data_IF_725040988032
#
_entry.id   IF_725040988032
#
_cell.length_a   1.000
_cell.length_b   1.000
_cell.length_c   1.000
_cell.angle_alpha   90.00
_cell.angle_beta   90.00
_cell.angle_gamma   90.00
#
_symmetry.space_group_name_H-M   'P 1'
#
loop_
_entity.id
_entity.type
_entity.pdbx_description
1 polymer ?
#
# COMPACT_ATOMS: atom_id res chain seq x y z
N UNK A 1 1.33 -9.42 2.87
CA UNK A 1 0.88 -9.16 1.53
C UNK A 1 -0.63 -10.17 1.34
N UNK A 2 -1.59 -10.09 0.46
CA UNK A 2 -2.64 -10.46 0.03
C UNK A 2 -2.59 -10.96 -1.09
N UNK A 3 -2.50 -12.30 -1.44
CA UNK A 3 -2.13 -13.22 -2.58
C UNK A 3 -3.45 -13.99 -3.52
N UNK A 4 -3.68 -14.26 -4.15
CA UNK A 4 -4.04 -15.22 -5.19
C UNK A 4 -3.45 -15.54 -5.92
N UNK A 5 -4.06 -17.17 -6.20
CA UNK A 5 -3.93 -17.90 -7.69
C UNK A 5 -4.59 -18.04 -8.45
N UNK A 6 -4.55 -18.15 -9.91
CA UNK A 6 -5.35 -18.36 -10.53
C UNK A 6 -4.48 -19.64 -11.63
N UNK A 7 -4.87 -20.85 -11.34
CA UNK A 7 -4.20 -22.26 -12.24
C UNK A 7 -5.44 -23.18 -12.52
N UNK A 8 -5.20 -23.65 -13.90
CA UNK A 8 -6.36 -24.78 -14.07
C UNK A 8 -6.12 -26.22 -13.41
N UNK A 9 -4.62 -26.44 -12.98
CA UNK A 9 -4.07 -27.19 -12.34
C UNK A 9 -4.47 -27.53 -10.44
N UNK A 10 -5.69 -27.94 -10.30
CA UNK A 10 -5.68 -27.76 -9.10
C UNK A 10 -4.53 -28.97 -8.11
N UNK A 11 -4.09 -29.70 -8.76
CA UNK A 11 -3.07 -29.89 -8.07
C UNK A 11 -1.32 -28.99 -7.35
N UNK A 12 -1.53 -28.55 -8.85
CA UNK A 12 -0.36 -26.84 -8.74
C UNK A 12 -0.67 -25.77 -7.42
N UNK A 13 -2.05 -25.52 -7.97
CA UNK A 13 -2.92 -24.75 -6.50
C UNK A 13 -2.75 -25.19 -5.33
N UNK A 14 -2.96 -26.44 -4.67
CA UNK A 14 -2.75 -26.93 -3.52
C UNK A 14 -1.28 -27.21 -3.15
N UNK A 15 -0.23 -27.35 -4.21
CA UNK A 15 1.34 -27.50 -3.81
C UNK A 15 1.65 -26.08 -3.32
N UNK A 16 0.97 -24.96 -4.51
CA UNK A 16 0.95 -22.99 -4.33
C UNK A 16 1.05 -22.58 -3.31
N UNK A 17 -0.52 -23.51 -2.11
CA UNK A 17 -1.18 -23.25 -0.82
C UNK A 17 -0.14 -23.46 0.26
N UNK A 18 0.24 -25.09 0.15
CA UNK A 18 1.43 -25.68 0.88
C UNK A 18 2.53 -24.88 1.45
N UNK A 19 3.21 -24.13 -0.02
CA UNK A 19 4.37 -23.51 -0.11
C UNK A 19 4.44 -21.74 0.61
N UNK A 20 3.20 -21.49 0.23
CA UNK A 20 2.59 -20.12 0.97
C UNK A 20 2.73 -19.93 2.39
N UNK A 21 2.29 -21.03 2.87
CA UNK A 21 2.59 -21.14 4.63
C UNK A 21 3.83 -21.26 4.87
N UNK A 22 5.15 -21.31 4.37
CA UNK A 22 6.38 -20.97 5.21
C UNK A 22 6.56 -19.57 4.80
N UNK A 23 5.73 -18.74 4.64
CA UNK A 23 6.04 -16.80 4.15
C UNK A 23 4.74 -16.50 5.06
N UNK A 24 5.13 -16.60 6.34
CA UNK A 24 4.33 -15.25 7.86
C UNK A 24 3.73 -13.99 7.01
N UNK A 25 4.84 -13.23 5.97
CA UNK A 25 3.65 -12.23 5.85
C UNK A 25 3.06 -12.17 4.25
N UNK A 26 2.43 -14.12 3.81
CA UNK A 26 1.54 -13.70 2.95
C UNK A 26 0.41 -14.44 3.54
N UNK A 27 -0.72 -13.96 2.68
CA UNK A 27 -2.07 -14.47 3.14
C UNK A 27 -2.69 -14.48 1.72
N UNK A 28 -2.61 -16.34 1.55
CA UNK A 28 -3.44 -16.62 0.41
C UNK A 28 -4.94 -16.58 0.31
N UNK A 29 -5.27 -15.30 -0.26
CA UNK A 29 -6.90 -14.86 -0.09
C UNK A 29 -7.77 -15.38 -1.01
N UNK A 30 -7.24 -15.86 -2.23
CA UNK A 30 -8.19 -16.85 -3.02
C UNK A 30 -7.56 -17.56 -3.94
N UNK A 31 -8.18 -18.51 -4.50
CA UNK A 31 -7.83 -19.95 -5.34
C UNK A 31 -8.82 -20.14 -6.30
N UNK A 32 -8.67 -20.34 -7.57
CA UNK A 32 -9.22 -19.84 -8.30
C UNK A 32 -8.63 -20.59 -10.16
N UNK A 33 -9.18 -22.14 -10.50
CA UNK A 33 -9.54 -22.56 -11.65
C UNK A 33 -9.86 -21.43 -13.08
N UNK A 34 -10.75 -20.77 -12.72
CA UNK A 34 -11.14 -20.20 -13.74
C UNK A 34 -11.11 -18.68 -13.93
N UNK A 35 -10.89 -17.61 -14.78
CA UNK A 35 -10.48 -16.20 -15.20
C UNK A 35 -11.26 -15.52 -14.48
N UNK A 36 -13.17 -15.53 -14.41
CA UNK A 36 -14.27 -14.78 -14.26
C UNK A 36 -14.53 -14.78 -12.87
N UNK A 37 -14.19 -15.91 -12.17
CA UNK A 37 -14.12 -16.24 -10.69
C UNK A 37 -12.98 -15.47 -10.31
N UNK A 38 -11.78 -15.50 -11.07
CA UNK A 38 -10.93 -14.88 -10.68
C UNK A 38 -11.11 -13.00 -10.69
N UNK A 39 -11.27 -12.90 -11.79
CA UNK A 39 -12.08 -11.45 -11.62
C UNK A 39 -13.24 -11.00 -10.80
N UNK A 40 -14.47 -11.64 -11.03
CA UNK A 40 -15.59 -11.14 -10.02
C UNK A 40 -14.61 -10.92 -8.86
N UNK A 41 -13.73 -12.16 -7.76
CA UNK A 41 -13.07 -11.38 -6.74
C UNK A 41 -12.45 -10.48 -6.51
N UNK A 42 -11.36 -10.35 -7.54
CA UNK A 42 -10.59 -8.92 -7.43
C UNK A 42 -11.90 -7.59 -7.52
N UNK A 43 -12.54 -7.36 -8.05
CA UNK A 43 -13.30 -6.72 -8.51
C UNK A 43 -13.96 -6.76 -6.61
N UNK A 44 -13.91 -7.12 -6.04
CA UNK A 44 -14.59 -6.94 -4.72
C UNK A 44 -13.44 -6.81 -3.70
N UNK A 45 -12.23 -8.20 -3.83
CA UNK A 45 -11.52 -7.94 -2.61
C UNK A 45 -9.98 -6.80 -2.63
N UNK A 46 -9.63 -6.76 -2.04
CA UNK A 46 -7.90 -6.27 -1.94
C UNK A 46 -7.39 -7.10 -2.41
N UNK A 47 -6.58 -6.91 -3.32
CA UNK A 47 -5.14 -8.34 -3.59
C UNK A 47 -4.25 -7.50 -3.88
N UNK A 48 -2.85 -7.62 -3.37
CA UNK A 48 -1.79 -7.09 -3.39
C UNK A 48 -0.80 -8.09 -4.89
N UNK A 49 -0.68 -9.48 -4.56
CA UNK A 49 -0.29 -10.09 -6.21
C UNK A 49 -1.05 -11.07 -6.20
N UNK A 50 -1.12 -11.31 -7.82
CA UNK A 50 -1.83 -12.42 -8.18
C UNK A 50 -0.40 -13.24 -8.68
N UNK A 51 -0.69 -14.73 -8.71
CA UNK A 51 -0.09 -15.48 -9.21
C UNK A 51 -0.59 -16.26 -10.30
N UNK A 52 -0.25 -15.70 -11.55
CA UNK A 52 -1.33 -16.72 -12.87
C UNK A 52 -0.62 -17.45 -13.74
N UNK A 53 -1.35 -18.56 -14.01
CA UNK A 53 -1.06 -19.57 -14.68
C UNK A 53 -1.26 -19.15 -16.73
N UNK A 54 -0.42 -18.78 -17.36
CA UNK A 54 -0.43 -18.49 -18.82
C UNK A 54 -2.28 -19.35 -18.76
N UNK A 55 -1.68 -20.62 -18.71
CA UNK A 55 -2.61 -21.38 -19.85
C UNK A 55 -4.14 -21.74 -18.50
N UNK A 56 -4.70 -20.93 -18.72
CA UNK A 56 -5.86 -20.77 -17.65
C UNK A 56 -7.56 -20.86 -18.46
N UNK A 57 -8.34 -21.86 -18.03
CA UNK A 57 -9.71 -21.87 -18.47
C UNK A 57 -10.44 -20.75 -18.52
N UNK A 58 -11.40 -20.50 -19.60
CA UNK A 58 -12.09 -19.53 -20.06
C UNK A 58 -11.18 -18.43 -20.99
N UNK A 59 -10.79 -17.38 -20.36
CA UNK A 59 -9.99 -16.64 -20.54
C UNK A 59 -8.29 -16.82 -20.43
N UNK A 60 -7.12 -16.90 -21.33
CA UNK A 60 -5.87 -16.64 -21.03
C UNK A 60 -5.01 -15.80 -19.74
N UNK A 61 -4.17 -16.13 -18.98
CA UNK A 61 -3.78 -16.00 -17.98
C UNK A 61 -2.93 -14.57 -18.18
N UNK A 62 -2.54 -13.98 -19.90
CA UNK A 62 -2.36 -13.20 -19.79
C UNK A 62 -3.22 -11.96 -20.04
N UNK A 63 -4.29 -12.39 -20.65
CA UNK A 63 -6.00 -11.17 -20.79
C UNK A 63 -6.15 -11.26 -19.60
N UNK A 64 -5.96 -12.40 -18.51
CA UNK A 64 -6.36 -12.02 -17.23
C UNK A 64 -5.88 -10.94 -16.43
N UNK A 65 -4.19 -11.04 -16.49
CA UNK A 65 -3.59 -10.01 -15.85
C UNK A 65 -3.99 -8.20 -16.56
N UNK A 66 -4.19 -8.41 -17.56
CA UNK A 66 -4.48 -7.17 -18.27
C UNK A 66 -5.80 -6.67 -17.76
N UNK A 67 -6.33 -7.37 -17.20
CA UNK A 67 -8.17 -7.01 -16.76
C UNK A 67 -7.70 -6.57 -15.55
N UNK A 68 -7.20 -7.96 -14.62
CA UNK A 68 -6.46 -7.74 -13.27
C UNK A 68 -5.72 -5.84 -13.02
N UNK A 69 -4.81 -5.71 -13.98
CA UNK A 69 -3.86 -4.30 -14.10
C UNK A 69 -5.25 -3.13 -14.23
N UNK A 70 -6.14 -3.49 -15.06
CA UNK A 70 -7.06 -2.26 -15.35
C UNK A 70 -7.98 -2.16 -14.31
N UNK A 71 -8.28 -3.04 -13.07
CA UNK A 71 -8.85 -3.14 -12.33
C UNK A 71 -8.48 -2.46 -10.59
N UNK A 72 -7.18 -2.92 -11.03
CA UNK A 72 -6.33 -2.62 -9.73
C UNK A 72 -4.66 -2.29 -10.66
N UNK A 73 -4.76 -1.04 -11.09
CA UNK A 73 -2.93 -0.46 -11.49
C UNK A 73 -1.67 -0.45 -10.90
N UNK A 74 -2.50 -1.11 -9.59
CA UNK A 74 -1.03 -1.65 -8.98
C UNK A 74 -0.98 -2.80 -8.18
N UNK A 75 -1.64 -3.77 -8.62
CA UNK A 75 -1.58 -5.48 -8.10
C UNK A 75 0.33 -5.75 -9.20
N UNK A 76 0.07 -6.47 -8.14
CA UNK A 76 1.65 -7.19 -8.37
C UNK A 76 1.22 -8.43 -9.63
N UNK A 77 1.63 -8.49 -10.57
CA UNK A 77 1.06 -9.68 -11.51
C UNK A 77 2.69 -10.66 -11.58
N UNK A 78 2.30 -11.73 -11.15
CA UNK A 78 3.40 -13.31 -11.48
C UNK A 78 2.77 -14.25 -12.25
N UNK A 79 3.74 -14.47 -13.30
CA UNK A 79 2.87 -15.35 -14.27
C UNK A 79 3.88 -17.04 -13.86
N UNK A 80 3.05 -17.89 -14.21
CA UNK A 80 3.44 -19.74 -14.25
C UNK A 80 3.79 -19.80 -15.52
N UNK A 81 4.62 -19.93 -16.50
CA UNK A 81 5.08 -20.44 -17.17
C UNK A 81 5.64 -21.92 -17.56
N UNK A 82 4.96 -22.49 -18.89
CA UNK A 82 5.29 -23.64 -18.72
C UNK A 82 5.99 -23.61 -20.10
N UNK A 83 6.44 -22.88 -21.13
CA UNK A 83 6.36 -22.59 -22.51
C UNK A 83 7.36 -21.30 -23.07
N UNK A 84 8.70 -21.38 -22.79
CA UNK A 84 9.70 -20.21 -22.74
C UNK A 84 8.69 -19.39 -23.72
N UNK A 85 8.28 -19.59 -24.77
CA UNK A 85 7.88 -18.62 -25.68
C UNK A 85 6.62 -17.62 -24.93
N UNK A 86 6.40 -17.76 -24.18
CA UNK A 86 5.51 -16.62 -23.71
C UNK A 86 5.94 -15.69 -22.35
N UNK A 87 7.29 -16.45 -22.76
CA UNK A 87 8.27 -15.16 -21.72
C UNK A 87 8.07 -13.81 -22.54
N UNK A 88 8.42 -13.16 -23.86
CA UNK A 88 7.83 -12.23 -24.34
C UNK A 88 6.78 -11.20 -24.47
N UNK A 89 5.63 -12.16 -24.35
CA UNK A 89 4.25 -12.08 -24.32
C UNK A 89 4.14 -11.41 -22.45
N UNK A 90 4.32 -12.02 -21.06
CA UNK A 90 4.49 -11.26 -20.22
C UNK A 90 5.15 -10.34 -20.08
N UNK A 91 6.42 -10.00 -20.41
CA UNK A 91 7.00 -8.84 -21.01
C UNK A 91 6.27 -7.46 -21.45
N UNK A 92 5.87 -8.09 -22.42
CA UNK A 92 4.68 -7.02 -23.10
C UNK A 92 3.60 -6.44 -22.47
N UNK A 93 3.06 -7.49 -21.46
CA UNK A 93 1.90 -7.01 -20.78
C UNK A 93 2.79 -5.88 -19.29
N UNK A 94 3.82 -5.97 -19.50
CA UNK A 94 4.69 -5.02 -18.03
C UNK A 94 4.27 -6.13 -16.68
N UNK A 95 4.58 -7.60 -16.97
CA UNK A 95 4.49 -8.47 -16.14
C UNK A 95 5.69 -8.02 -14.41
N UNK A 96 5.35 -7.95 -13.96
CA UNK A 96 5.96 -8.12 -12.16
C UNK A 96 7.00 -9.06 -11.83
N UNK A 97 7.17 -10.49 -12.63
CA UNK A 97 7.55 -11.53 -12.24
C UNK A 97 7.01 -12.82 -13.38
N UNK A 98 8.32 -13.56 -13.35
CA UNK A 98 7.63 -14.71 -13.76
C UNK A 98 8.26 -15.73 -13.18
N UNK A 99 7.87 -17.47 -13.57
CA UNK A 99 8.15 -18.49 -12.83
C UNK A 99 8.13 -19.51 -13.82
N UNK A 100 9.19 -20.30 -14.22
CA UNK A 100 8.75 -21.25 -15.25
C UNK A 100 8.92 -22.35 -14.38
N UNK A 101 7.48 -23.50 -15.06
CA UNK A 101 7.91 -24.96 -14.17
C UNK A 101 8.63 -26.05 -14.88
N UNK A 102 9.15 -26.77 -14.41
CA UNK A 102 9.05 -26.96 -12.80
C UNK A 102 9.85 -25.84 -11.84
N UNK A 103 9.32 -24.84 -10.77
CA UNK A 103 10.26 -24.39 -9.69
C UNK A 103 10.69 -24.70 -8.80
N UNK A 104 12.04 -24.05 -8.23
CA UNK A 104 12.33 -24.13 -7.13
C UNK A 104 11.45 -23.60 -5.60
N UNK A 105 12.19 -24.04 -4.45
CA UNK A 105 11.34 -23.36 -3.47
C UNK A 105 12.24 -21.98 -3.41
N UNK A 106 13.55 -21.71 -3.63
CA UNK A 106 14.42 -21.08 -3.80
C UNK A 106 13.83 -19.64 -4.43
N UNK A 107 13.75 -20.29 -6.40
CA UNK A 107 12.77 -19.51 -6.81
C UNK A 107 11.64 -18.73 -6.24
N UNK A 108 10.29 -19.34 -6.01
CA UNK A 108 9.10 -19.17 -4.91
C UNK A 108 9.66 -17.94 -3.94
N UNK A 109 10.84 -18.07 -3.12
CA UNK A 109 11.23 -17.83 -2.15
C UNK A 109 11.89 -15.82 -2.29
N UNK A 110 12.57 -15.67 -3.24
CA UNK A 110 12.97 -15.16 -4.40
C UNK A 110 11.54 -14.19 -5.26
N UNK A 111 11.25 -14.77 -5.46
CA UNK A 111 9.50 -14.24 -6.27
C UNK A 111 8.90 -13.57 -5.16
N UNK A 112 8.81 -14.19 -4.41
CA UNK A 112 7.60 -13.65 -3.35
C UNK A 112 8.34 -12.86 -2.59
N UNK A 113 9.73 -12.23 -2.38
CA UNK A 113 10.24 -11.50 -1.70
C UNK A 113 10.07 -10.65 -2.60
N UNK A 114 10.62 -10.23 -4.25
CA UNK A 114 10.44 -9.11 -4.77
C UNK A 114 8.77 -8.57 -5.20
N UNK A 115 7.72 -9.55 -5.03
CA UNK A 115 6.43 -9.46 -4.82
C UNK A 115 6.22 -8.63 -3.79
N UNK A 116 7.08 -9.03 -2.17
CA UNK A 116 6.71 -7.78 -1.15
C UNK A 116 7.10 -7.13 -1.69
N UNK A 117 8.13 -6.32 -1.69
CA UNK A 117 8.67 -5.44 -2.35
C UNK A 117 8.05 -4.32 -2.93
N UNK A 118 7.74 -4.89 -4.06
CA UNK A 118 6.24 -4.06 -4.83
C UNK A 118 5.54 -3.76 -4.45
N UNK A 119 4.76 -4.52 -3.71
CA UNK A 119 3.44 -4.51 -2.86
C UNK A 119 3.78 -3.33 -1.97
N UNK A 120 4.53 -3.23 -1.53
CA UNK A 120 5.25 -2.15 -0.49
C UNK A 120 5.22 -1.23 -1.18
N UNK A 121 5.65 -0.87 -2.32
CA UNK A 121 5.78 0.60 -3.21
C UNK A 121 4.55 1.09 -3.48
N UNK A 122 3.42 0.36 -3.54
CA UNK A 122 2.24 0.40 -3.86
C UNK A 122 1.25 0.89 -2.36
N UNK A 123 2.24 0.21 -1.25
CA UNK A 123 1.42 0.73 0.04
C UNK A 123 1.99 1.85 0.38
N UNK A 124 1.79 2.88 0.02
CA UNK A 124 2.40 4.19 0.73
C UNK A 124 0.68 5.01 0.24
N UNK A 125 -0.41 4.84 1.13
CA UNK A 125 -1.57 5.38 0.85
C UNK A 125 -1.87 6.58 0.95
N UNK A 126 -1.22 7.29 1.76
CA UNK A 126 -0.72 9.09 2.25
C UNK A 126 0.11 9.22 1.34
N UNK A 127 0.03 10.54 0.77
CA UNK A 127 1.38 10.98 0.19
C UNK A 127 0.80 12.80 0.80
N UNK A 128 2.48 13.34 1.16
CA UNK A 128 2.21 14.27 1.86
C UNK A 128 3.09 15.62 0.75
N UNK A 129 2.99 16.01 0.45
CA UNK A 129 3.41 17.45 -0.51
C UNK A 129 3.89 18.32 1.06
N UNK A 130 5.18 18.75 0.97
CA UNK A 130 5.16 19.92 1.97
C UNK A 130 5.83 20.96 1.13
N UNK A 131 6.23 21.16 -0.49
CA UNK A 131 6.84 21.76 -0.57
C UNK A 131 5.81 22.90 -1.62
N UNK A 132 6.14 24.71 -1.58
CA UNK A 132 4.86 25.26 -1.82
C UNK A 132 3.71 25.17 -1.03
N UNK A 133 3.00 24.66 -0.50
CA UNK A 133 1.55 24.31 0.10
C UNK A 133 1.80 23.02 1.05
N UNK A 134 1.18 22.55 1.79
CA UNK A 134 1.23 22.02 2.38
C UNK A 134 -0.26 21.34 2.36
N UNK A 135 0.16 19.88 1.65
CA UNK A 135 -1.35 19.40 1.23
C UNK A 135 -1.24 17.70 1.59
N UNK A 136 -2.29 16.60 1.84
CA UNK A 136 -2.31 15.50 2.32
C UNK A 136 -3.26 14.95 1.03
N UNK A 137 -2.57 14.05 0.60
CA UNK A 137 -3.23 13.15 -0.70
C UNK A 137 -3.39 11.59 -0.33
N UNK A 138 -4.93 11.01 -0.11
CA UNK A 138 -4.83 9.81 0.08
C UNK A 138 -6.04 9.01 -1.03
N UNK A 139 -4.78 7.86 -1.52
CA UNK A 139 -5.25 7.02 -2.59
C UNK A 139 -5.32 8.02 -3.87
N UNK A 140 -4.51 8.93 -3.82
CA UNK A 140 -4.84 10.25 -5.15
C UNK A 140 -5.35 11.31 -5.02
N UNK A 141 -6.54 11.13 -4.03
CA UNK A 141 -7.15 12.17 -3.74
C UNK A 141 -6.53 13.88 -2.32
N UNK A 142 -7.19 14.59 -2.78
CA UNK A 142 -6.52 15.49 -1.93
C UNK A 142 -7.67 15.57 -0.69
N UNK A 143 -7.28 15.67 0.69
CA UNK A 143 -7.99 15.56 1.80
C UNK A 143 -7.82 17.45 1.80
N UNK A 144 -9.29 17.66 2.18
CA UNK A 144 -10.12 18.69 2.65
C UNK A 144 -9.94 18.45 4.05
N UNK A 145 -9.45 19.44 4.97
CA UNK A 145 -9.46 19.90 6.43
C UNK A 145 -10.29 20.58 6.83
N UNK A 146 -11.55 20.20 7.45
CA UNK A 146 -12.32 21.10 8.04
C UNK A 146 -11.94 21.81 9.28
N UNK A 147 -10.80 21.16 9.78
CA UNK A 147 -10.19 21.61 10.87
C UNK A 147 -8.61 22.19 10.57
N UNK A 148 -8.20 23.41 10.29
CA UNK A 148 -6.49 23.98 10.19
C UNK A 148 -5.78 23.69 11.52
N UNK A 149 -6.23 23.18 12.87
CA UNK A 149 -5.25 23.01 13.60
C UNK A 149 -4.55 22.03 13.72
N UNK A 150 -6.03 20.86 12.90
CA UNK A 150 -6.23 19.32 12.56
C UNK A 150 -4.78 19.06 11.16
N UNK A 151 -4.98 20.19 10.46
CA UNK A 151 -3.37 20.57 9.79
C UNK A 151 -2.52 20.83 9.48
N UNK A 152 -2.57 21.62 11.01
CA UNK A 152 -1.01 22.12 11.41
C UNK A 152 -0.32 21.36 12.23
N UNK A 153 -1.44 20.40 13.00
CA UNK A 153 -0.73 19.41 13.86
C UNK A 153 -0.26 17.82 13.19
N UNK A 154 -0.92 17.79 11.85
CA UNK A 154 -0.25 16.90 10.81
C UNK A 154 0.95 17.39 10.16
N UNK A 155 1.25 18.38 9.76
CA UNK A 155 2.14 19.63 9.33
C UNK A 155 3.17 18.90 10.56
N UNK A 156 3.10 19.73 11.75
CA UNK A 156 4.39 19.42 13.09
C UNK A 156 4.32 18.34 12.82
N UNK A 157 3.81 16.90 12.85
CA UNK A 157 4.10 15.47 13.19
C UNK A 157 5.32 15.06 11.77
N UNK A 158 4.97 15.90 10.86
CA UNK A 158 5.70 15.50 9.44
C UNK A 158 7.19 16.09 9.73
N UNK A 159 7.24 17.65 9.78
CA UNK A 159 8.51 18.08 10.38
C UNK A 159 9.68 17.24 11.13
N UNK A 160 8.70 17.09 12.48
CA UNK A 160 9.51 16.29 13.02
C UNK A 160 9.68 14.40 13.00
N UNK A 161 10.06 14.42 11.12
CA UNK A 161 10.30 12.78 10.49
C UNK A 161 10.40 11.61 11.28
N UNK A 162 9.16 11.11 11.63
CA UNK A 162 8.46 10.34 12.13
C UNK A 162 8.92 10.09 13.90
N UNK A 163 10.02 11.72 14.64
CA UNK A 163 9.58 11.37 16.38
C UNK A 163 8.32 11.78 16.21
N UNK A 164 7.97 11.61 18.03
CA UNK A 164 6.98 11.68 18.45
C UNK A 164 6.99 13.29 18.70
N UNK A 165 5.60 13.64 18.91
CA UNK A 165 4.93 15.17 19.06
C UNK A 165 4.56 14.96 20.55
N UNK A 166 4.58 15.47 21.31
CA UNK A 166 4.54 15.75 22.91
C UNK A 166 2.95 16.68 22.35
N UNK A 167 2.00 16.40 23.03
CA UNK A 167 0.81 17.65 23.84
C UNK A 167 1.54 18.74 23.73
N UNK A 168 2.68 18.83 25.20
CA UNK A 168 3.16 19.87 24.97
C UNK A 168 3.92 21.02 24.04
N UNK A 169 4.53 20.35 23.66
CA UNK A 169 5.54 20.70 22.21
C UNK A 169 4.41 21.30 20.94
N UNK A 170 3.30 20.22 21.08
CA UNK A 170 1.94 21.13 20.01
C UNK A 170 1.31 22.28 20.14
N UNK A 171 0.91 22.27 21.74
CA UNK A 171 0.52 23.37 22.11
C UNK A 171 1.14 24.62 22.08
N UNK A 172 2.53 24.61 22.49
CA UNK A 172 3.22 25.25 22.81
C UNK A 172 3.86 26.13 21.00
N UNK A 173 3.89 25.44 19.73
CA UNK A 173 3.67 25.49 18.68
C UNK A 173 2.75 26.16 18.13
N UNK A 174 1.33 25.12 18.15
CA UNK A 174 0.42 25.62 17.42
C UNK A 174 -0.46 26.34 18.41
N UNK A 175 -0.60 26.89 19.47
CA UNK A 175 -1.31 27.64 20.22
C UNK A 175 -0.80 28.67 21.19
N UNK A 176 0.48 29.40 20.56
CA UNK A 176 1.92 29.96 20.96
C UNK A 176 1.14 31.35 22.57
N UNK A 177 0.07 31.65 22.06
CA UNK A 177 -0.63 32.53 22.31
C UNK A 177 -1.34 32.18 23.72
N UNK A 178 -1.54 31.18 24.34
CA UNK A 178 -2.37 30.67 25.18
C UNK A 178 -1.59 29.55 26.35
N UNK A 179 -2.47 30.29 27.59
CA UNK A 179 -2.21 29.74 28.30
C UNK A 179 -2.28 27.61 28.25
N UNK A 180 -1.37 27.13 28.85
CA UNK A 180 -1.15 25.82 28.87
C UNK A 180 -2.43 25.06 29.79
N UNK A 181 -3.70 25.39 29.67
CA UNK A 181 -4.61 24.53 30.32
C UNK A 181 -5.49 24.07 30.02
N UNK A 182 -6.59 23.46 30.22
CA UNK A 182 -7.65 22.66 30.20
C UNK A 182 -8.21 22.99 28.76
N UNK A 183 -8.66 23.95 28.45
CA UNK A 183 -9.26 24.58 27.22
C UNK A 183 -8.33 24.20 26.17
N UNK A 184 -6.57 24.41 26.37
CA UNK A 184 -6.10 24.56 25.37
C UNK A 184 -5.54 23.01 24.98
N UNK A 185 -5.39 22.23 25.84
CA UNK A 185 -5.58 20.35 25.84
C UNK A 185 -6.59 19.80 24.82
N UNK A 186 -7.70 20.57 25.31
CA UNK A 186 -9.22 20.20 24.83
C UNK A 186 -8.86 20.16 23.21
N UNK A 187 -7.90 21.43 22.56
CA UNK A 187 -8.38 21.76 21.48
C UNK A 187 -7.06 21.19 20.47
N UNK A 188 -5.97 20.68 21.23
CA UNK A 188 -5.51 19.09 20.99
C UNK A 188 -6.01 18.13 20.70
N UNK A 189 -6.42 17.66 21.98
CA UNK A 189 -7.10 16.49 22.12
C UNK A 189 -8.61 16.38 20.65
N UNK A 190 -9.17 17.58 20.20
CA UNK A 190 -9.78 17.71 18.90
C UNK A 190 -9.00 17.72 17.63
N UNK A 191 -8.33 18.12 17.79
CA UNK A 191 -7.03 18.34 16.21
C UNK A 191 -6.65 16.79 15.85
N UNK A 192 -6.50 15.66 17.07
CA UNK A 192 -5.95 14.43 17.11
C UNK A 192 -7.04 13.79 16.99
N UNK A 193 -8.20 13.90 17.31
CA UNK A 193 -9.42 13.14 16.75
C UNK A 193 -9.79 13.05 15.33
N UNK A 194 -9.56 14.53 14.96
CA UNK A 194 -10.15 14.74 13.75
C UNK A 194 -9.21 13.78 12.46
N UNK A 195 -7.90 14.20 13.11
CA UNK A 195 -6.82 13.09 11.80
C UNK A 195 -6.70 11.70 12.45
N UNK A 196 -7.10 11.54 13.13
CA UNK A 196 -7.45 10.27 13.57
C UNK A 196 -8.56 9.84 12.42
N UNK A 197 -9.92 10.36 12.51
CA UNK A 197 -11.13 10.25 12.19
C UNK A 197 -10.65 10.15 10.13
N UNK A 198 -10.24 11.02 9.76
CA UNK A 198 -9.61 11.46 8.48
C UNK A 198 -8.81 9.96 8.05
N UNK A 199 -7.33 9.12 9.27
CA UNK A 199 -7.09 8.54 8.89
C UNK A 199 -7.86 7.09 8.74
N UNK A 200 -8.75 7.24 9.41
CA UNK A 200 -9.61 6.04 9.75
C UNK A 200 -11.07 5.93 8.36
N UNK A 201 -11.38 6.88 8.35
CA UNK A 201 -12.16 6.85 7.10
C UNK A 201 -11.90 6.57 5.49
N UNK A 202 -10.46 6.52 5.85
CA UNK A 202 -9.51 5.87 4.57
C UNK A 202 -9.06 4.50 4.42
N UNK A 203 -9.26 3.81 5.87
CA UNK A 203 -8.69 2.69 6.42
C UNK A 203 -7.20 2.54 6.29
N UNK A 204 -5.94 3.43 6.62
CA UNK A 204 -5.07 3.85 6.92
C UNK A 204 -4.83 3.89 8.21
N UNK A 205 -5.81 3.45 9.31
CA UNK A 205 -5.36 4.04 10.77
C UNK A 205 -4.15 4.28 10.98
N UNK A 206 -3.32 3.11 10.73
CA UNK A 206 -1.40 3.05 10.88
C UNK A 206 -0.74 3.87 10.73
N UNK A 207 -1.14 4.86 10.24
CA UNK A 207 0.15 6.05 8.85
C UNK A 207 -0.12 7.13 10.18
N UNK A 208 -0.99 7.56 10.76
CA UNK A 208 -1.11 8.28 11.91
C UNK A 208 -1.71 7.52 13.13
N UNK A 209 -0.17 7.63 14.38
CA UNK A 209 -0.50 7.15 15.56
C UNK A 209 -0.73 7.93 16.53
N UNK A 210 -1.73 7.61 17.69
CA UNK A 210 -1.72 8.72 18.96
C UNK A 210 -1.64 7.29 19.56
N UNK A 211 -0.48 7.91 21.05
CA UNK A 211 -0.43 7.67 22.54
C UNK A 211 -1.17 8.72 23.55
N UNK A 212 -1.43 8.31 24.39
CA UNK A 212 -1.57 9.24 25.69
C UNK A 212 -0.73 10.57 25.61
N UNK A 213 -1.65 11.64 25.43
CA UNK A 213 -0.29 13.21 25.34
C UNK A 213 0.54 13.21 24.39
N UNK A 214 0.25 12.08 23.16
CA UNK A 214 1.30 12.48 22.13
C UNK A 214 1.13 11.62 20.55
N UNK A 215 1.50 11.94 19.35
CA UNK A 215 1.41 11.70 18.15
C UNK A 215 2.31 11.49 17.43
N UNK A 216 2.34 10.69 16.03
CA UNK A 216 3.26 11.05 15.18
C UNK A 216 2.59 10.53 13.59
N UNK A 217 3.24 10.61 12.51
CA UNK A 217 3.01 10.22 11.14
C UNK A 217 4.18 8.87 11.18
N UNK A 218 3.49 7.32 10.83
CA UNK A 218 4.66 6.28 10.75
C UNK A 218 4.99 6.72 8.97
N UNK A 219 6.55 6.83 9.35
CA UNK A 219 6.65 7.14 7.91
C UNK A 219 6.93 5.57 6.77
N UNK A 220 7.33 4.86 7.13
CA UNK A 220 7.12 3.10 6.50
C UNK A 220 5.99 3.43 5.53
N UNK A 221 4.96 3.83 6.47
CA UNK A 221 3.42 3.84 5.52
C UNK A 221 3.06 4.96 4.72
N UNK A 222 3.68 6.37 4.89
CA UNK A 222 3.43 7.37 3.88
C UNK A 222 4.48 7.79 3.20
N UNK A 223 4.34 8.35 2.21
CA UNK A 223 5.12 9.61 1.48
C UNK A 223 5.29 10.16 1.23
N UNK A 224 6.00 10.93 1.82
CA UNK A 224 6.31 12.39 2.13
C UNK A 224 7.44 12.89 0.73
N UNK A 225 6.54 13.96 0.16
CA UNK A 225 7.37 14.28 -0.79
C UNK A 225 8.27 15.65 -0.42
N UNK A 226 9.86 15.65 0.31
CA UNK A 226 10.23 16.69 0.67
C UNK A 226 11.41 16.61 -1.24
N UNK A 227 10.96 18.05 -1.80
CA UNK A 227 11.60 18.16 -2.75
C UNK A 227 12.64 19.67 -2.18
N UNK A 228 13.19 19.23 -2.45
CA UNK A 228 14.65 20.36 -2.05
C UNK A 228 14.41 21.41 -3.10
N UNK A 229 14.46 23.06 -3.23
CA UNK A 229 14.76 23.32 -4.44
C UNK A 229 16.25 22.91 -5.01
N UNK A 230 15.47 22.51 -6.74
CA UNK A 230 16.77 22.08 -7.15
C UNK A 230 17.20 23.80 -7.73
N UNK A 231 18.41 23.87 -7.14
CA UNK A 231 19.51 24.70 -7.47
C UNK A 231 19.76 24.81 -8.90
N UNK A 232 19.09 25.42 -9.99
CA UNK A 232 19.27 25.58 -10.74
C UNK A 232 20.88 26.39 -10.61
N UNK A 233 21.86 25.63 -10.82
CA UNK A 233 23.14 26.33 -11.44
C UNK A 233 23.36 27.48 -12.65
N UNK A 234 23.88 28.12 -12.41
CA UNK A 234 23.54 29.23 -13.69
C UNK A 234 24.72 28.63 -14.85
#
# INVERSE_FOLDING_TARGET
MKVIIADYDEEAIRLFEEQCKQFSYVELSGKFNDSAETLKYVSRHRVEAAFINIELNGMDGLQLGEKLRELNPKIVLVFFIEHTEYILEALRIKADGYMIRPYTMEDLTWTMGNAKLLSRRQKKPAYIRTFGRFDLFINGELVIFSNKKAKELLALCVDNKGGVVTMEEAVDKLWENRLYDEKVKNLYRRAVMDLNKIFSTYGIKDVFVKKRAACWINYALSLIHISEPTRRTP
#
